data_IF_585922305866
#
_entry.id   IF_585922305866
#
_cell.length_a   1.000
_cell.length_b   1.000
_cell.length_c   1.000
_cell.angle_alpha   90.00
_cell.angle_beta   90.00
_cell.angle_gamma   90.00
#
_symmetry.space_group_name_H-M   'P 1'
#
loop_
_entity.id
_entity.type
_entity.pdbx_description
1 polymer ?
#
# COMPACT_ATOMS: atom_id res chain seq x y z
N UNK A 1 -1.53 -3.44 13.34
CA UNK A 1 -1.07 -3.63 12.25
C UNK A 1 -0.99 -5.18 11.90
N UNK A 2 -1.45 -5.66 10.87
CA UNK A 2 -0.91 -6.63 10.38
C UNK A 2 -0.03 -7.57 8.92
N UNK A 3 0.43 -7.83 8.86
CA UNK A 3 1.57 -8.03 7.41
C UNK A 3 2.81 -8.23 8.19
N UNK A 4 3.75 -9.30 7.69
CA UNK A 4 4.93 -9.63 8.15
C UNK A 4 6.01 -8.32 7.67
N UNK A 5 6.39 -7.74 6.80
CA UNK A 5 6.98 -6.94 6.32
C UNK A 5 6.39 -5.30 7.28
N UNK A 6 5.22 -5.31 7.07
CA UNK A 6 4.98 -4.00 7.63
C UNK A 6 4.82 -3.77 9.58
N UNK A 7 5.00 -4.51 10.29
CA UNK A 7 5.25 -5.30 11.25
C UNK A 7 6.76 -4.94 11.37
N UNK A 8 7.70 -5.38 11.12
CA UNK A 8 9.39 -5.43 11.25
C UNK A 8 9.40 -3.96 10.75
N UNK A 9 9.17 -3.19 9.65
CA UNK A 9 9.55 -2.08 9.12
C UNK A 9 9.10 -1.15 10.60
N UNK A 10 7.84 -0.81 10.83
CA UNK A 10 7.67 0.09 12.08
C UNK A 10 8.05 -0.46 13.22
N UNK A 11 8.60 -1.80 13.98
CA UNK A 11 9.22 -1.92 15.11
C UNK A 11 10.50 -1.07 14.44
N UNK A 12 11.42 -1.64 13.33
CA UNK A 12 12.44 -0.82 13.16
C UNK A 12 12.31 0.24 13.64
N UNK A 13 11.25 1.37 12.08
CA UNK A 13 11.49 2.97 12.33
C UNK A 13 11.23 3.01 13.93
N UNK A 14 10.29 2.97 14.81
CA UNK A 14 10.11 3.18 16.01
C UNK A 14 11.49 3.00 16.98
N UNK A 15 11.93 1.79 16.42
CA UNK A 15 13.47 1.93 17.49
C UNK A 15 14.70 2.98 17.40
N UNK A 16 14.32 3.53 16.09
CA UNK A 16 15.59 3.92 15.18
C UNK A 16 14.56 5.51 15.97
N UNK A 17 14.04 5.97 16.11
CA UNK A 17 13.12 7.02 16.67
C UNK A 17 12.80 7.60 15.04
N UNK A 18 12.63 7.08 14.18
CA UNK A 18 11.82 7.78 12.85
C UNK A 18 10.56 7.79 12.63
N UNK A 19 9.85 7.20 13.79
CA UNK A 19 8.47 6.95 13.81
C UNK A 19 8.25 7.10 15.48
N UNK A 20 7.34 8.14 15.85
CA UNK A 20 6.54 8.12 17.28
C UNK A 20 5.35 7.44 17.24
N UNK A 21 5.36 6.59 18.11
CA UNK A 21 4.14 5.80 18.41
C UNK A 21 3.36 5.94 19.95
N UNK A 22 2.62 6.74 20.18
CA UNK A 22 2.23 6.74 22.15
C UNK A 22 1.91 5.61 22.21
N UNK A 23 2.27 5.40 23.74
CA UNK A 23 1.71 4.42 24.19
C UNK A 23 0.22 3.85 24.22
N UNK A 24 -0.23 2.48 24.52
CA UNK A 24 -1.30 1.97 23.96
C UNK A 24 -2.05 1.90 23.07
N UNK A 25 -1.71 2.88 21.75
CA UNK A 25 -2.14 2.88 20.58
C UNK A 25 -1.45 1.56 19.54
N UNK A 26 -1.16 1.08 19.83
CA UNK A 26 -0.66 -0.14 18.87
C UNK A 26 -1.42 -1.59 19.48
N UNK A 27 -2.32 -1.97 19.23
CA UNK A 27 -3.33 -2.92 19.76
C UNK A 27 -2.28 -4.52 18.90
N UNK A 28 -2.60 -5.88 20.12
CA UNK A 28 -2.01 -6.63 19.47
C UNK A 28 -3.01 -7.62 18.93
N UNK A 29 -2.66 -8.02 17.39
CA UNK A 29 -3.95 -8.84 16.48
C UNK A 29 -4.44 -9.59 17.71
N UNK A 30 -4.30 -10.07 18.27
CA UNK A 30 -5.11 -11.34 19.17
C UNK A 30 -6.24 -10.12 20.16
N UNK A 31 -6.19 -9.20 20.63
CA UNK A 31 -6.49 -7.99 21.64
C UNK A 31 -7.80 -7.57 20.82
N UNK A 32 -7.79 -7.34 18.90
CA UNK A 32 -8.62 -6.60 18.17
C UNK A 32 -10.22 -6.97 18.40
N UNK A 33 -9.96 -8.31 18.87
CA UNK A 33 -11.83 -8.93 19.09
C UNK A 33 -12.29 -7.83 20.38
N UNK A 34 -11.73 -8.08 21.30
CA UNK A 34 -11.91 -7.30 22.61
C UNK A 34 -12.26 -5.99 23.20
N UNK A 35 -11.94 -5.24 21.58
CA UNK A 35 -11.74 -3.89 21.62
C UNK A 35 -12.81 -3.67 20.46
N UNK A 36 -13.97 -2.25 20.75
CA UNK A 36 -14.68 -1.53 20.40
C UNK A 36 -14.73 -1.31 18.65
N UNK A 37 -15.36 -2.01 17.61
CA UNK A 37 -15.07 -1.99 16.22
C UNK A 37 -14.59 -0.41 15.53
N UNK A 38 -15.38 0.32 16.14
CA UNK A 38 -15.74 2.10 15.76
C UNK A 38 -14.14 2.39 15.96
N UNK A 39 -13.02 1.94 17.18
CA UNK A 39 -12.20 2.47 18.12
C UNK A 39 -10.94 1.46 17.24
N UNK A 40 -10.96 0.26 16.06
CA UNK A 40 -10.34 0.02 15.71
C UNK A 40 -10.01 0.28 14.71
N UNK A 41 -8.45 0.36 13.69
CA UNK A 41 -7.60 0.81 12.25
C UNK A 41 -6.91 -0.19 12.30
N UNK A 42 -6.98 -0.97 10.94
CA UNK A 42 -6.23 -1.91 10.82
C UNK A 42 -5.15 -1.52 9.85
N UNK A 43 -4.12 -1.68 9.93
CA UNK A 43 -3.22 -1.03 9.00
C UNK A 43 -2.16 -2.79 8.12
N UNK A 44 -2.54 -2.49 6.69
CA UNK A 44 -2.82 -4.42 6.31
C UNK A 44 -1.87 -4.28 4.74
N UNK A 45 -0.73 -5.28 4.98
CA UNK A 45 -0.41 -5.50 3.48
C UNK A 45 -1.31 -5.72 2.69
N UNK A 46 -0.44 -6.06 1.25
CA UNK A 46 -1.55 -6.83 0.25
C UNK A 46 -2.11 -6.17 -0.95
N UNK A 47 -2.08 -4.92 -1.17
CA UNK A 47 -3.07 -4.14 -1.98
C UNK A 47 -3.25 -4.24 -3.80
N UNK A 48 -1.95 -4.66 -3.84
CA UNK A 48 -1.74 -5.38 -5.22
C UNK A 48 -2.58 -6.98 -5.25
N UNK A 49 -3.16 -7.22 -4.82
CA UNK A 49 -4.23 -8.69 -5.11
C UNK A 49 -3.25 -9.86 -4.74
N UNK A 50 -1.64 -9.98 -4.36
CA UNK A 50 -1.13 -11.17 -4.00
C UNK A 50 -1.61 -11.76 -3.59
N UNK A 51 -1.51 -13.28 -3.83
CA UNK A 51 -1.86 -14.62 -3.43
C UNK A 51 -1.04 -14.29 -1.73
N UNK A 52 -1.83 -15.02 -1.23
CA UNK A 52 -1.54 -15.06 -0.05
C UNK A 52 -1.06 -13.76 1.15
N UNK A 53 -0.68 -12.66 0.47
CA UNK A 53 -1.51 -11.47 1.23
C UNK A 53 -1.89 -11.23 2.17
N UNK A 54 -1.62 -10.37 3.35
CA UNK A 54 -2.83 -10.13 4.41
C UNK A 54 -3.98 -9.76 4.34
N UNK A 55 -4.09 -9.06 3.42
CA UNK A 55 -5.37 -8.71 2.79
C UNK A 55 -6.52 -9.38 2.03
N UNK A 56 -5.33 -10.18 0.83
CA UNK A 56 -6.26 -11.24 0.43
C UNK A 56 -6.56 -12.33 0.99
N UNK A 57 -6.31 -12.28 2.17
CA UNK A 57 -6.73 -13.58 2.80
C UNK A 57 -7.77 -13.24 3.93
N UNK A 58 -8.05 -11.99 4.30
CA UNK A 58 -9.08 -11.12 4.95
C UNK A 58 -10.17 -11.51 3.88
N UNK A 59 -10.09 -10.69 2.30
CA UNK A 59 -11.00 -10.66 1.84
C UNK A 59 -11.67 -12.24 1.53
N UNK A 60 -11.10 -13.32 1.55
CA UNK A 60 -11.74 -14.43 1.42
C UNK A 60 -12.39 -15.10 2.84
N UNK A 61 -11.70 -14.27 4.08
CA UNK A 61 -11.83 -14.99 5.35
C UNK A 61 -11.12 -15.89 6.03
N UNK A 62 -9.87 -16.07 5.78
CA UNK A 62 -8.88 -16.66 6.18
C UNK A 62 -7.59 -16.40 6.73
N UNK A 63 -8.05 -15.17 7.42
CA UNK A 63 -6.97 -14.22 7.91
C UNK A 63 -7.34 -14.97 9.95
N UNK A 64 -6.05 -15.15 10.55
CA UNK A 64 -6.12 -15.81 11.69
C UNK A 64 -6.95 -14.40 12.80
N UNK A 65 -6.59 -13.28 12.39
CA UNK A 65 -7.14 -12.44 13.75
C UNK A 65 -7.94 -11.42 13.19
N UNK A 66 -7.94 -11.04 11.97
CA UNK A 66 -8.68 -9.92 11.10
C UNK A 66 -9.82 -10.60 10.21
N UNK A 67 -10.80 -10.25 10.50
CA UNK A 67 -12.51 -10.52 9.64
C UNK A 67 -12.88 -9.21 9.27
N UNK A 68 -13.32 -8.66 7.81
CA UNK A 68 -14.34 -7.80 6.96
C UNK A 68 -15.54 -8.08 7.50
N UNK A 69 -16.53 -6.84 8.22
CA UNK A 69 -17.87 -7.09 8.34
C UNK A 69 -18.60 -6.37 7.73
N UNK A 70 -19.91 -6.26 7.57
CA UNK A 70 -20.67 -5.48 7.33
C UNK A 70 -20.65 -4.69 7.86
N UNK A 71 -20.49 -3.09 6.98
CA UNK A 71 -20.29 -1.55 7.50
C UNK A 71 -19.00 -1.40 7.91
N UNK A 72 -18.20 -2.13 7.51
CA UNK A 72 -16.69 -1.76 8.02
C UNK A 72 -16.31 -0.86 6.34
N UNK A 73 -15.10 -0.22 6.91
CA UNK A 73 -14.73 0.78 5.58
C UNK A 73 -13.15 0.17 5.73
N UNK A 74 -12.42 -0.78 3.62
CA UNK A 74 -11.64 -0.65 3.96
C UNK A 74 -11.07 0.49 2.69
N UNK A 75 -9.80 0.69 3.21
CA UNK A 75 -9.14 2.06 1.70
C UNK A 75 -7.80 1.48 1.57
N UNK A 76 -8.14 1.19 0.12
CA UNK A 76 -7.32 0.96 -0.81
C UNK A 76 -5.83 2.24 -0.74
N UNK A 77 -4.86 2.60 -0.39
CA UNK A 77 -4.15 3.42 -0.39
C UNK A 77 -2.88 3.20 -1.19
N UNK A 78 -3.06 2.83 -2.38
CA UNK A 78 -2.24 2.12 -3.37
C UNK A 78 -2.73 2.26 -4.68
N UNK A 79 -1.67 2.55 -5.06
CA UNK A 79 -1.63 2.94 -7.13
C UNK A 79 -1.86 1.65 -7.77
N UNK A 80 -3.01 1.24 -8.34
CA UNK A 80 -3.19 0.07 -9.24
C UNK A 80 -1.88 -0.43 -10.18
N UNK A 81 -0.92 -1.39 -9.56
CA UNK A 81 0.40 -1.42 -10.60
C UNK A 81 -0.38 -2.38 -12.04
N UNK A 82 -0.44 -1.74 -13.11
CA UNK A 82 -0.64 -2.82 -14.60
C UNK A 82 -0.26 -3.98 -14.54
N UNK A 83 -1.34 -4.56 -14.79
CA UNK A 83 -1.24 -6.25 -14.99
C UNK A 83 -2.16 -6.56 -13.59
N UNK A 84 -1.99 -6.29 -12.10
CA UNK A 84 -2.59 -6.89 -11.40
C UNK A 84 -4.03 -6.51 -11.33
N UNK A 85 -4.53 -5.83 -12.27
CA UNK A 85 -6.24 -5.28 -12.35
C UNK A 85 -6.76 -6.08 -12.11
N UNK A 86 -7.00 -7.55 -12.42
CA UNK A 86 -7.85 -8.52 -12.43
C UNK A 86 -7.47 -9.15 -11.20
N UNK A 87 -6.57 -9.15 -10.53
CA UNK A 87 -6.14 -9.64 -9.28
C UNK A 87 -6.57 -8.85 -7.80
N UNK A 88 -6.49 -7.58 -7.96
CA UNK A 88 -6.92 -6.39 -7.41
C UNK A 88 -8.55 -6.63 -7.46
N UNK A 89 -9.28 -6.68 -8.40
CA UNK A 89 -10.93 -6.24 -8.83
C UNK A 89 -11.49 -7.56 -7.46
N UNK A 90 -10.84 -8.80 -8.02
CA UNK A 90 -11.34 -9.91 -7.70
C UNK A 90 -11.53 -9.64 -5.89
N UNK A 91 -10.00 -8.97 -5.24
CA UNK A 91 -9.89 -8.78 -3.81
C UNK A 91 -11.29 -7.74 -3.58
N UNK A 92 -11.78 -6.96 -4.42
CA UNK A 92 -12.38 -5.64 -4.12
C UNK A 92 -13.92 -6.42 -4.04
N UNK A 93 -13.94 -7.06 -5.40
CA UNK A 93 -15.44 -7.92 -5.05
C UNK A 93 -15.63 -8.73 -3.87
N UNK A 94 -14.50 -9.69 -3.27
CA UNK A 94 -15.15 -10.25 -2.08
C UNK A 94 -15.06 -9.36 -0.80
N UNK A 95 -14.00 -8.12 -0.77
CA UNK A 95 -14.60 -7.07 0.44
C UNK A 95 -16.09 -6.83 0.16
N UNK A 96 -16.72 -6.34 -1.16
CA UNK A 96 -17.95 -5.76 -0.98
C UNK A 96 -19.07 -6.92 -1.10
N UNK A 97 -18.52 -7.85 -1.59
CA UNK A 97 -19.35 -9.36 -1.11
C UNK A 97 -19.29 -9.65 0.72
N UNK A 98 -19.05 -9.05 1.32
CA UNK A 98 -18.93 -8.80 2.98
C UNK A 98 -19.84 -7.90 3.50
N UNK A 99 -19.92 -6.95 2.60
CA UNK A 99 -20.60 -5.67 3.09
C UNK A 99 -19.59 -5.12 3.35
N UNK A 100 -18.44 -4.86 3.04
CA UNK A 100 -17.88 -3.93 3.15
C UNK A 100 -17.93 -2.54 2.24
N UNK A 101 -17.55 -1.58 2.78
CA UNK A 101 -17.37 -0.03 1.77
C UNK A 101 -15.91 -0.39 1.63
N UNK A 102 -15.70 -0.35 0.07
CA UNK A 102 -14.39 -0.83 -0.27
C UNK A 102 -14.00 0.81 -1.21
N UNK A 103 -13.43 1.60 -0.61
CA UNK A 103 -12.40 2.94 -1.31
C UNK A 103 -11.34 2.89 -1.89
N UNK A 104 -11.27 3.24 -3.30
CA UNK A 104 -9.73 2.90 -4.12
C UNK A 104 -9.93 3.73 -5.41
N UNK A 105 -8.38 3.99 -6.00
CA UNK A 105 -8.74 4.56 -7.19
C UNK A 105 -8.49 6.29 -7.25
N UNK A 106 -9.07 6.86 -7.56
CA UNK A 106 -9.04 8.22 -8.21
C UNK A 106 -10.09 9.08 -6.90
N UNK A 107 -10.28 9.26 -5.81
CA UNK A 107 -11.04 9.80 -4.82
C UNK A 107 -10.45 11.32 -4.65
N UNK A 108 -11.62 12.30 -4.15
CA UNK A 108 -11.06 13.21 -3.58
C UNK A 108 -11.31 13.44 -2.75
N UNK A 109 -10.77 13.71 -1.52
CA UNK A 109 -8.92 13.74 -1.57
C UNK A 109 -8.50 12.51 -2.07
N UNK A 110 -7.23 12.94 -2.54
CA UNK A 110 -6.53 11.65 -3.02
C UNK A 110 -6.21 10.61 -1.62
N UNK A 111 -6.62 8.83 -1.99
CA UNK A 111 -6.31 8.38 -1.30
C UNK A 111 -4.69 7.64 -1.01
N UNK A 112 -3.93 8.20 -2.35
CA UNK A 112 -2.43 7.48 -2.90
C UNK A 112 -1.52 9.05 -3.36
N UNK A 113 -0.58 9.08 -3.12
CA UNK A 113 0.27 9.96 -3.74
C UNK A 113 1.74 9.12 -3.93
N UNK A 114 2.05 9.12 -5.04
CA UNK A 114 3.20 8.36 -5.49
C UNK A 114 4.12 8.59 -4.61
N UNK A 115 4.94 7.60 -4.29
CA UNK A 115 6.80 8.23 -3.73
C UNK A 115 7.94 8.34 -5.00
N UNK A 116 7.15 8.11 -5.85
CA UNK A 116 8.32 7.97 -7.14
C UNK A 116 8.09 9.14 -7.45
N UNK A 117 9.53 9.96 -8.29
CA UNK A 117 9.82 10.77 -8.40
C UNK A 117 9.35 11.70 -9.60
N UNK A 118 9.22 12.82 -9.70
CA UNK A 118 8.10 14.08 -11.40
C UNK A 118 9.50 13.60 -12.27
N UNK A 119 8.46 13.69 -13.49
CA UNK A 119 10.09 13.82 -14.30
C UNK A 119 11.06 15.11 -14.23
N UNK A 120 10.67 16.65 -13.58
CA UNK A 120 10.98 17.53 -12.96
C UNK A 120 12.08 17.60 -12.29
N UNK A 121 11.59 16.73 -10.68
CA UNK A 121 12.59 16.42 -9.87
C UNK A 121 13.69 15.11 -10.21
N UNK A 122 13.34 14.21 -11.32
CA UNK A 122 14.49 13.61 -12.02
C UNK A 122 15.84 13.91 -12.46
N UNK A 123 14.89 15.24 -13.80
CA UNK A 123 15.69 16.33 -13.93
C UNK A 123 16.83 16.93 -13.60
N UNK A 124 16.14 17.23 -12.15
CA UNK A 124 17.13 18.24 -11.04
C UNK A 124 18.18 17.52 -10.60
N UNK A 125 17.82 16.28 -9.86
CA UNK A 125 18.72 15.34 -9.43
C UNK A 125 19.69 14.87 -10.65
N UNK A 126 19.61 14.61 -11.75
CA UNK A 126 20.61 14.28 -12.73
C UNK A 126 21.80 15.99 -12.81
N UNK A 127 20.63 17.24 -12.82
CA UNK A 127 21.85 18.48 -12.85
C UNK A 127 22.59 18.56 -11.82
N UNK A 128 21.93 17.99 -10.81
CA UNK A 128 22.55 18.59 -9.53
C UNK A 128 23.91 17.53 -9.50
N UNK A 129 23.63 15.99 -9.70
CA UNK A 129 24.72 14.89 -9.20
C UNK A 129 25.67 15.24 -10.54
N UNK A 130 25.01 15.61 -11.86
CA UNK A 130 26.36 15.28 -12.70
C UNK A 130 26.66 14.09 -13.60
N UNK A 131 25.98 12.58 -13.76
CA UNK A 131 26.55 11.27 -13.27
C UNK A 131 27.05 11.22 -14.88
N UNK A 132 28.37 10.92 -14.38
CA UNK A 132 28.98 10.55 -16.02
C UNK A 132 28.10 9.29 -16.80
N UNK A 133 27.56 8.65 -16.00
CA UNK A 133 26.74 7.49 -17.06
C UNK A 133 25.19 7.69 -15.96
N UNK A 134 24.55 7.50 -17.09
CA UNK A 134 23.30 7.03 -15.97
C UNK A 134 22.45 5.83 -16.78
N UNK A 135 22.08 4.72 -16.11
CA UNK A 135 21.47 3.52 -16.35
C UNK A 135 20.11 3.91 -15.34
N UNK A 136 18.77 3.67 -16.10
CA UNK A 136 17.58 3.93 -15.78
C UNK A 136 17.33 2.18 -15.07
N UNK A 137 16.58 2.33 -13.97
CA UNK A 137 16.09 0.64 -14.13
C UNK A 137 14.92 1.08 -13.45
N UNK A 138 13.70 -0.37 -13.34
CA UNK A 138 12.23 -0.38 -13.25
C UNK A 138 11.75 0.52 -14.74
N UNK A 139 11.31 -0.40 -15.61
CA UNK A 139 10.51 -0.40 -16.65
C UNK A 139 10.70 -1.26 -17.71
N UNK A 140 9.68 -0.72 -18.84
CA UNK A 140 9.84 -1.19 -19.98
C UNK A 140 10.96 -0.96 -21.11
N UNK A 141 11.26 -1.55 -22.24
CA UNK A 141 12.35 -1.36 -22.74
C UNK A 141 11.77 0.20 -23.66
N UNK A 142 10.73 0.55 -24.01
CA UNK A 142 10.39 1.78 -24.94
C UNK A 142 10.26 3.09 -23.10
N UNK A 143 9.95 2.59 -22.20
CA UNK A 143 10.22 3.73 -21.27
C UNK A 143 11.82 3.66 -20.82
N UNK A 144 12.83 3.18 -20.79
CA UNK A 144 14.19 2.88 -20.55
C UNK A 144 14.90 4.04 -21.87
N UNK A 145 14.19 4.06 -22.84
CA UNK A 145 14.84 4.54 -24.50
C UNK A 145 15.32 5.66 -24.16
N UNK A 146 15.97 6.20 -24.89
CA UNK A 146 16.94 7.49 -24.41
C UNK A 146 15.94 8.69 -25.13
N UNK A 147 15.01 8.26 -26.22
CA UNK A 147 13.95 8.77 -27.01
C UNK A 147 12.72 9.32 -25.78
N UNK A 148 12.41 9.12 -25.01
CA UNK A 148 11.10 9.51 -24.09
C UNK A 148 12.03 10.68 -23.23
N UNK A 149 13.05 10.39 -22.85
CA UNK A 149 13.72 11.51 -21.89
C UNK A 149 14.26 12.61 -22.47
N UNK A 150 14.33 12.72 -23.81
CA UNK A 150 14.51 13.99 -24.71
C UNK A 150 13.42 14.64 -25.13
N UNK A 151 11.78 14.09 -25.58
CA UNK A 151 10.78 14.78 -25.76
C UNK A 151 9.95 15.08 -23.83
N UNK A 152 9.85 14.73 -23.30
CA UNK A 152 8.83 15.42 -22.14
C UNK A 152 9.70 16.93 -21.47
#
# INVERSE_FOLDING_TARGET
>A
MTGRSMVSVTEIAHSLGLLDIPDGILLRPQDVDATPPDKVTVLISGTQGEPMSALSRVAVDNHKHVSVNKGDTVVLSSRIIPGNERAIFRMIDHLSRRGADVLYGSMSPPLHVSGHASVEELKLVLNLVRPRYFMPIHGEYRQLSPSEFLHG
#
